data_IF_233810395610
#
_entry.id   IF_233810395610
#
_cell.length_a   1.000
_cell.length_b   1.000
_cell.length_c   1.000
_cell.angle_alpha   90.00
_cell.angle_beta   90.00
_cell.angle_gamma   90.00
#
_symmetry.space_group_name_H-M   'P 1'
#
loop_
_entity.id
_entity.type
_entity.pdbx_description
1 polymer ?
#
# COMPACT_ATOMS: atom_id res chain seq x y z
N UNK A 1 -31.44 -59.85 14.99
CA UNK A 1 -31.64 -59.47 14.13
C UNK A 1 -30.79 -58.04 14.29
N UNK A 2 -29.99 -57.95 13.76
CA UNK A 2 -29.24 -56.67 13.65
C UNK A 2 -29.02 -55.62 14.49
N UNK A 3 -27.98 -55.42 15.41
CA UNK A 3 -27.48 -54.38 15.81
C UNK A 3 -26.89 -54.04 14.67
N UNK A 4 -27.21 -52.76 14.47
CA UNK A 4 -26.05 -51.48 13.55
C UNK A 4 -24.91 -51.39 14.11
N UNK A 5 -23.70 -52.26 14.09
CA UNK A 5 -23.00 -51.90 14.16
C UNK A 5 -22.06 -50.55 13.69
N UNK A 6 -22.29 -49.38 14.99
CA UNK A 6 -21.48 -48.10 14.47
C UNK A 6 -20.23 -48.37 14.23
N UNK A 7 -19.64 -47.91 12.75
CA UNK A 7 -18.45 -48.35 12.40
C UNK A 7 -18.11 -47.23 12.93
N UNK A 8 -16.67 -47.62 14.36
CA UNK A 8 -15.89 -46.86 14.86
C UNK A 8 -15.17 -46.82 13.85
N UNK A 9 -15.26 -45.18 14.26
CA UNK A 9 -14.05 -44.27 12.77
C UNK A 9 -12.75 -44.73 13.81
N UNK A 10 -11.96 -45.61 14.00
CA UNK A 10 -10.53 -45.56 14.80
C UNK A 10 -9.46 -45.14 13.72
N UNK A 11 -9.84 -43.71 14.71
CA UNK A 11 -8.29 -43.03 13.80
C UNK A 11 -7.32 -43.79 14.82
N UNK A 12 -6.39 -44.66 14.30
CA UNK A 12 -4.88 -45.04 15.16
C UNK A 12 -4.75 -44.06 15.61
N UNK A 13 -4.28 -43.84 17.12
CA UNK A 13 -3.46 -42.75 18.07
C UNK A 13 -2.14 -42.75 17.03
N UNK A 14 -1.65 -43.82 16.16
CA UNK A 14 -0.47 -43.40 15.22
C UNK A 14 -0.67 -42.20 13.98
N UNK A 15 -1.94 -42.60 13.36
CA UNK A 15 -2.37 -41.55 12.40
C UNK A 15 -2.62 -39.87 13.33
N UNK A 16 -3.02 -39.64 14.52
CA UNK A 16 -2.93 -38.24 14.81
C UNK A 16 -2.14 -38.08 15.14
N UNK A 17 -1.06 -38.65 15.63
CA UNK A 17 0.37 -38.28 15.81
C UNK A 17 1.21 -37.52 14.37
N UNK A 18 0.73 -38.72 13.27
CA UNK A 18 1.63 -38.22 12.09
C UNK A 18 0.57 -36.96 11.72
N UNK A 19 -0.62 -36.68 11.75
CA UNK A 19 -1.01 -35.34 11.34
C UNK A 19 -0.50 -34.50 12.07
N UNK A 20 -0.16 -34.35 13.33
CA UNK A 20 0.17 -33.11 14.13
C UNK A 20 1.67 -32.99 13.53
N UNK A 21 2.31 -33.79 13.66
CA UNK A 21 3.87 -34.11 13.22
C UNK A 21 3.89 -33.40 12.10
N UNK A 22 3.07 -33.65 10.74
CA UNK A 22 2.84 -33.08 9.57
C UNK A 22 2.75 -31.58 9.81
N UNK A 23 2.12 -31.44 10.46
CA UNK A 23 1.76 -30.34 10.68
C UNK A 23 2.44 -28.72 11.26
N UNK A 24 3.26 -29.78 12.35
CA UNK A 24 4.33 -29.08 12.71
C UNK A 24 5.42 -28.40 11.80
N UNK A 25 5.87 -29.60 10.92
CA UNK A 25 6.72 -29.63 10.29
C UNK A 25 6.35 -28.43 9.06
N UNK A 26 4.90 -28.28 8.38
CA UNK A 26 4.85 -26.96 7.73
C UNK A 26 4.66 -25.65 8.38
N UNK A 27 4.29 -25.47 9.84
CA UNK A 27 4.23 -24.59 10.65
C UNK A 27 5.68 -24.15 10.51
N UNK A 28 6.70 -25.13 10.85
CA UNK A 28 8.44 -24.55 11.49
C UNK A 28 8.48 -24.17 9.78
N UNK A 29 8.35 -24.82 8.37
CA UNK A 29 8.75 -24.61 7.20
C UNK A 29 8.02 -23.17 6.95
N UNK A 30 6.93 -22.33 7.06
CA UNK A 30 6.24 -21.38 6.81
C UNK A 30 6.78 -20.13 7.73
N UNK A 31 7.16 -20.55 8.74
CA UNK A 31 7.30 -19.37 9.92
C UNK A 31 9.13 -19.25 9.58
N UNK A 32 10.36 -20.24 9.05
CA UNK A 32 11.28 -19.68 8.90
C UNK A 32 11.30 -19.07 7.61
N UNK A 33 10.34 -19.42 6.39
CA UNK A 33 10.31 -18.93 4.98
C UNK A 33 9.45 -17.40 5.53
N UNK A 34 8.84 -17.17 6.00
CA UNK A 34 8.19 -15.92 6.63
C UNK A 34 9.53 -14.89 7.12
N UNK A 35 10.40 -15.52 8.22
CA UNK A 35 11.48 -15.31 9.03
C UNK A 35 12.75 -14.21 7.52
N UNK A 36 13.17 -15.33 6.47
CA UNK A 36 13.98 -14.90 5.55
C UNK A 36 13.79 -13.88 5.27
N UNK A 37 12.06 -13.55 4.58
CA UNK A 37 11.42 -12.36 3.49
C UNK A 37 11.22 -11.51 4.35
N UNK A 38 11.71 -11.23 6.09
CA UNK A 38 11.73 -9.74 6.48
C UNK A 38 10.34 -9.79 7.28
N UNK A 39 9.45 -10.72 6.88
CA UNK A 39 7.91 -10.64 7.48
C UNK A 39 8.12 -10.99 9.02
N UNK A 40 8.70 -10.51 9.68
CA UNK A 40 8.85 -11.13 10.68
C UNK A 40 7.35 -10.87 12.25
N UNK A 41 6.85 -9.92 11.51
CA UNK A 41 5.45 -9.63 12.91
C UNK A 41 4.58 -10.56 11.90
N UNK A 42 4.64 -11.10 11.11
CA UNK A 42 3.63 -11.98 10.38
C UNK A 42 4.19 -13.20 10.92
N UNK A 43 5.50 -13.49 11.04
CA UNK A 43 6.39 -15.14 11.24
C UNK A 43 5.70 -15.09 12.81
N UNK A 44 6.12 -14.09 13.85
CA UNK A 44 5.62 -14.10 15.16
C UNK A 44 4.27 -15.09 15.11
N UNK A 45 3.53 -14.18 15.18
CA UNK A 45 1.59 -14.60 15.27
C UNK A 45 1.80 -16.06 14.77
N UNK A 46 1.88 -16.31 13.42
CA UNK A 46 2.11 -17.33 12.89
C UNK A 46 2.45 -18.75 13.90
N UNK A 47 3.37 -18.35 13.90
CA UNK A 47 4.18 -19.36 15.58
C UNK A 47 3.64 -19.55 16.38
N UNK A 48 3.31 -18.55 17.42
CA UNK A 48 2.18 -18.34 18.60
C UNK A 48 1.09 -19.15 18.08
N UNK A 49 -0.01 -18.78 17.34
CA UNK A 49 -1.05 -18.99 17.34
C UNK A 49 -0.88 -20.53 16.64
N UNK A 50 0.06 -20.97 15.82
CA UNK A 50 -0.12 -22.87 15.21
C UNK A 50 0.97 -23.38 16.56
N UNK A 51 1.45 -22.96 17.07
CA UNK A 51 2.34 -23.63 18.39
C UNK A 51 0.60 -24.06 19.49
N UNK A 52 0.14 -22.79 19.80
CA UNK A 52 -1.09 -23.13 20.94
C UNK A 52 -2.03 -23.89 20.25
N UNK A 53 -2.31 -24.05 18.74
CA UNK A 53 -3.22 -25.03 18.11
C UNK A 53 -2.74 -26.56 18.16
N UNK A 54 -1.24 -26.56 17.85
CA UNK A 54 -0.70 -28.02 17.99
C UNK A 54 -0.62 -28.58 19.28
N UNK A 55 -0.44 -27.54 20.13
CA UNK A 55 -0.32 -28.36 21.40
C UNK A 55 -1.77 -28.32 21.98
N UNK A 56 -2.96 -27.60 21.62
CA UNK A 56 -4.51 -27.47 22.50
C UNK A 56 -5.08 -28.94 21.31
N UNK A 57 -4.79 -29.88 20.60
CA UNK A 57 -5.23 -30.68 20.03
C UNK A 57 -4.05 -31.84 19.98
N UNK A 58 -2.81 -31.49 20.44
CA UNK A 58 -1.87 -33.00 20.88
C UNK A 58 -2.58 -33.67 22.40
N UNK A 59 -2.67 -32.38 23.31
CA UNK A 59 -2.88 -32.73 23.91
C UNK A 59 -4.18 -33.31 24.81
N UNK A 60 -4.88 -34.08 25.72
CA UNK A 60 -6.57 -34.39 26.22
C UNK A 60 -7.19 -33.63 27.20
N UNK A 61 -5.60 -33.12 27.98
CA UNK A 61 -6.51 -32.08 28.94
C UNK A 61 -6.97 -30.87 28.14
N UNK A 62 -6.50 -30.69 27.53
CA UNK A 62 -7.07 -29.35 26.44
C UNK A 62 -8.75 -29.40 25.75
N UNK A 63 -9.20 -30.45 25.79
CA UNK A 63 -10.25 -30.89 25.31
C UNK A 63 -11.04 -29.41 25.15
N UNK A 64 -11.68 -28.76 25.95
CA UNK A 64 -12.61 -27.96 26.03
C UNK A 64 -11.83 -26.65 24.95
N UNK A 65 -10.82 -26.28 24.53
CA UNK A 65 -10.14 -25.79 24.23
C UNK A 65 -10.22 -25.80 22.67
N UNK A 66 -10.64 -26.86 22.29
CA UNK A 66 -10.41 -27.43 20.65
C UNK A 66 -11.91 -26.51 19.81
N UNK A 67 -12.84 -26.35 20.43
CA UNK A 67 -14.00 -25.67 20.41
C UNK A 67 -13.58 -24.51 20.45
N UNK A 68 -13.44 -23.81 21.40
CA UNK A 68 -12.87 -22.43 21.41
C UNK A 68 -11.60 -22.04 20.31
N UNK A 69 -10.84 -22.89 20.06
CA UNK A 69 -9.26 -22.53 19.35
C UNK A 69 -9.51 -21.29 18.34
N UNK A 70 -10.36 -22.22 17.09
CA UNK A 70 -10.35 -22.05 16.11
C UNK A 70 -11.56 -20.80 15.73
N UNK A 71 -12.23 -20.15 16.64
CA UNK A 71 -12.99 -18.84 17.01
C UNK A 71 -11.59 -17.63 17.28
N UNK A 72 -11.30 -18.45 18.99
CA UNK A 72 -10.19 -17.31 19.28
C UNK A 72 -9.01 -17.23 18.02
N UNK A 73 -8.05 -18.00 17.30
CA UNK A 73 -7.60 -17.89 15.81
C UNK A 73 -7.76 -17.36 14.92
N UNK A 74 -9.31 -17.23 14.63
CA UNK A 74 -10.08 -16.57 13.90
C UNK A 74 -9.51 -14.49 14.16
N UNK A 75 -10.29 -14.90 15.83
CA UNK A 75 -10.47 -13.01 16.30
C UNK A 75 -8.84 -12.72 16.74
N UNK A 76 -7.96 -13.72 16.94
CA UNK A 76 -6.45 -13.02 16.84
C UNK A 76 -5.54 -12.55 15.66
N UNK A 77 -6.12 -13.02 14.25
CA UNK A 77 -5.50 -12.66 13.30
C UNK A 77 -6.44 -11.46 12.41
N UNK A 78 -7.90 -11.68 12.66
CA UNK A 78 -8.44 -10.77 12.19
C UNK A 78 -8.79 -9.58 12.84
N UNK A 79 -8.81 -9.65 14.38
CA UNK A 79 -9.33 -8.44 15.04
C UNK A 79 -8.24 -8.14 16.01
N UNK A 80 -7.61 -8.66 16.80
CA UNK A 80 -6.33 -8.43 17.47
C UNK A 80 -4.98 -8.41 16.83
N UNK A 81 -5.02 -8.75 15.99
CA UNK A 81 -3.28 -8.92 14.59
C UNK A 81 -3.47 -6.90 14.21
N UNK A 82 -5.11 -6.81 13.50
CA UNK A 82 -4.86 -5.67 13.17
C UNK A 82 -5.07 -4.00 14.00
N UNK A 83 -5.55 -4.54 15.15
CA UNK A 83 -5.51 -3.64 16.71
C UNK A 83 -3.91 -3.69 16.82
N UNK A 84 -3.40 -4.71 17.27
CA UNK A 84 -1.68 -4.53 17.33
C UNK A 84 -0.99 -3.93 16.36
N UNK A 85 -1.24 -3.95 15.25
CA UNK A 85 -0.42 -3.02 14.06
C UNK A 85 -0.65 -1.68 13.92
N UNK A 86 -2.44 -1.22 14.81
CA UNK A 86 -3.07 0.05 14.57
C UNK A 86 -2.27 0.65 15.43
N UNK A 87 -1.76 0.07 16.49
CA UNK A 87 -0.90 0.47 17.88
C UNK A 87 0.37 0.70 17.69
N UNK A 88 1.13 0.11 16.81
CA UNK A 88 2.54 0.12 16.72
C UNK A 88 2.66 0.94 14.99
N UNK A 89 2.04 1.22 14.76
CA UNK A 89 2.13 2.37 13.66
C UNK A 89 1.86 3.45 14.35
N UNK A 90 1.14 3.77 15.34
CA UNK A 90 0.94 5.12 16.04
C UNK A 90 2.32 5.42 16.77
N UNK A 91 3.21 4.57 16.83
CA UNK A 91 4.39 5.05 17.31
C UNK A 91 5.61 5.57 16.30
N UNK A 92 5.18 5.60 14.88
CA UNK A 92 6.26 5.65 14.02
C UNK A 92 5.19 7.02 13.09
N UNK A 93 6.32 7.51 12.38
CA UNK A 93 5.87 8.97 10.91
C UNK A 93 5.35 8.18 9.97
N UNK A 94 4.77 6.89 9.65
CA UNK A 94 4.06 6.28 8.78
C UNK A 94 2.95 7.56 8.15
N UNK A 95 2.99 7.73 7.33
CA UNK A 95 2.18 9.04 6.27
C UNK A 95 2.54 8.80 5.03
N UNK A 96 1.79 9.79 4.19
CA UNK A 96 1.71 9.95 2.64
C UNK A 96 3.13 10.46 2.41
N UNK A 97 3.94 11.03 3.20
CA UNK A 97 5.51 11.39 2.51
C UNK A 97 6.48 10.35 3.02
N UNK A 98 5.97 9.54 4.45
CA UNK A 98 7.13 8.25 5.11
C UNK A 98 6.20 7.38 4.93
N UNK A 99 5.94 6.41 3.42
CA UNK A 99 5.18 5.32 3.28
C UNK A 99 6.13 4.18 2.92
N UNK A 100 7.75 4.53 2.75
CA UNK A 100 8.72 3.29 2.17
C UNK A 100 9.70 3.31 3.40
N UNK A 101 9.83 1.76 3.34
CA UNK A 101 11.48 1.26 4.38
C UNK A 101 12.34 2.33 3.69
N UNK A 102 13.43 2.48 4.43
CA UNK A 102 14.73 3.19 4.08
C UNK A 102 15.40 2.45 3.29
N UNK A 103 15.70 1.73 2.95
CA UNK A 103 16.27 0.51 1.96
C UNK A 103 15.19 0.72 0.45
N UNK A 104 13.93 0.64 0.61
CA UNK A 104 13.11 1.46 -0.73
C UNK A 104 13.51 2.43 -0.96
N UNK A 105 13.38 3.59 -0.32
CA UNK A 105 13.52 4.95 -0.26
C UNK A 105 15.14 4.92 -1.04
N UNK A 106 16.18 4.44 -0.41
CA UNK A 106 16.80 4.41 -1.23
C UNK A 106 17.13 4.60 -2.44
N UNK A 107 16.92 2.82 -2.97
CA UNK A 107 16.61 2.80 -3.71
C UNK A 107 15.97 2.93 -5.04
N UNK A 108 15.02 4.36 -4.54
CA UNK A 108 14.40 4.93 -5.63
C UNK A 108 15.38 6.08 -5.36
N UNK A 109 16.23 6.83 -5.11
CA UNK A 109 16.92 7.76 -4.71
C UNK A 109 18.00 7.63 -6.12
N UNK A 110 18.30 6.35 -5.72
CA UNK A 110 19.80 5.78 -6.49
C UNK A 110 19.23 5.17 -7.89
N UNK A 111 17.78 5.08 -8.09
CA UNK A 111 17.52 4.92 -9.79
C UNK A 111 17.11 6.36 -10.62
N UNK A 112 17.32 7.47 -9.49
CA UNK A 112 16.93 8.73 -9.96
C UNK A 112 18.81 9.13 -11.21
N UNK A 113 18.29 9.26 -12.26
CA UNK A 113 19.36 10.47 -13.02
C UNK A 113 19.28 11.27 -13.64
N UNK A 114 19.98 12.26 -14.16
CA UNK A 114 19.99 13.60 -14.45
C UNK A 114 20.48 13.64 -15.96
N UNK A 115 20.17 14.28 -16.73
CA UNK A 115 20.78 14.57 -18.14
C UNK A 115 22.15 15.40 -17.82
N UNK A 116 23.11 14.98 -18.64
CA UNK A 116 24.29 15.58 -18.31
C UNK A 116 24.99 15.94 -19.50
N UNK A 117 24.10 15.31 -20.66
CA UNK A 117 25.14 15.48 -22.17
C UNK A 117 23.72 15.79 -23.50
N UNK A 118 23.64 15.54 -24.42
CA UNK A 118 23.05 15.11 -25.47
C UNK A 118 22.38 13.90 -25.64
N UNK A 119 21.07 13.70 -26.39
CA UNK A 119 20.51 13.24 -27.06
C UNK A 119 20.46 12.41 -28.35
N UNK A 120 20.58 11.31 -28.54
CA UNK A 120 20.97 10.72 -29.79
C UNK A 120 19.87 10.01 -30.32
N UNK A 121 18.97 9.48 -31.39
CA UNK A 121 18.09 8.48 -31.93
C UNK A 121 18.93 7.14 -32.34
N UNK A 122 18.92 6.48 -32.07
CA UNK A 122 20.05 5.18 -32.03
C UNK A 122 19.23 4.40 -32.99
N UNK A 123 20.02 3.70 -34.00
CA UNK A 123 19.71 2.34 -35.09
C UNK A 123 20.36 1.33 -34.86
N UNK A 124 20.30 -0.09 -34.48
CA UNK A 124 21.10 -1.00 -35.18
C UNK A 124 20.96 -1.95 -36.04
N UNK A 125 21.74 -1.85 -36.30
CA UNK A 125 21.83 -2.77 -38.01
C UNK A 125 23.04 -4.06 -37.59
N UNK A 126 22.30 -5.25 -38.55
CA UNK A 126 22.78 -6.37 -38.14
C UNK A 126 24.03 -6.36 -39.34
N UNK A 127 25.39 -6.31 -39.22
CA UNK A 127 26.79 -6.73 -39.84
C UNK A 127 27.06 -8.38 -39.71
N UNK A 128 26.59 -8.97 -40.43
CA UNK A 128 26.80 -10.84 -40.34
C UNK A 128 26.27 -11.23 -39.04
N UNK A 129 26.86 -12.01 -38.54
CA UNK A 129 26.42 -12.94 -37.06
C UNK A 129 26.62 -11.42 -35.79
N UNK A 130 26.98 -10.19 -35.81
CA UNK A 130 27.50 -9.60 -35.06
C UNK A 130 26.30 -8.02 -35.15
N UNK A 131 26.46 -7.24 -34.71
CA UNK A 131 25.45 -5.66 -34.44
C UNK A 131 26.01 -4.39 -34.71
N UNK A 132 25.83 -3.47 -35.28
CA UNK A 132 26.71 -2.43 -34.95
C UNK A 132 25.27 -1.23 -34.60
N UNK A 133 26.18 -0.13 -33.77
CA UNK A 133 25.15 0.98 -33.24
C UNK A 133 24.97 1.92 -33.55
N UNK A 134 24.27 2.68 -34.95
CA UNK A 134 24.54 3.91 -34.80
C UNK A 134 23.70 4.85 -33.82
N UNK A 135 24.09 5.71 -33.98
CA UNK A 135 23.69 7.21 -33.36
C UNK A 135 23.59 8.59 -34.13
N UNK A 136 22.62 9.23 -34.13
CA UNK A 136 21.89 10.22 -34.93
C UNK A 136 21.81 11.46 -33.78
N UNK A 137 22.86 12.63 -34.28
CA UNK A 137 22.77 13.95 -33.71
C UNK A 137 21.17 14.65 -34.34
N UNK A 138 20.15 14.62 -33.95
CA UNK A 138 19.07 15.58 -34.74
C UNK A 138 19.41 16.76 -34.67
N UNK A 139 20.07 17.59 -33.93
CA UNK A 139 20.61 18.91 -34.03
C UNK A 139 21.62 19.36 -34.93
N UNK A 140 22.27 18.59 -35.65
CA UNK A 140 23.61 18.35 -36.42
C UNK A 140 23.23 17.83 -37.44
N UNK A 141 22.59 16.43 -37.38
CA UNK A 141 22.36 15.98 -38.53
C UNK A 141 23.94 14.91 -38.70
N UNK A 142 24.72 14.88 -37.68
CA UNK A 142 25.96 13.99 -37.77
C UNK A 142 25.30 12.61 -37.10
N UNK A 143 26.26 11.61 -38.09
CA UNK A 143 26.07 10.31 -37.73
C UNK A 143 27.27 9.48 -37.24
N UNK A 144 27.06 8.97 -36.25
CA UNK A 144 28.06 7.90 -35.46
C UNK A 144 27.54 6.62 -35.61
N UNK A 145 28.96 6.06 -35.93
CA UNK A 145 28.39 4.44 -35.94
C UNK A 145 29.76 3.80 -34.66
N UNK A 146 29.43 2.77 -34.33
CA UNK A 146 30.30 1.71 -33.94
C UNK A 146 30.89 0.67 -34.98
N UNK A 147 31.89 -0.17 -34.34
CA UNK A 147 32.34 -0.94 -34.96
C UNK A 147 31.16 -1.94 -34.51
N UNK A 148 31.60 -3.65 -35.61
CA UNK A 148 30.85 -4.56 -34.98
C UNK A 148 30.79 -5.29 -33.41
N UNK A 149 29.69 -5.71 -33.14
CA UNK A 149 30.16 -6.04 -31.64
C UNK A 149 28.57 -7.15 -31.31
N UNK A 150 28.91 -8.16 -30.58
CA UNK A 150 28.22 -9.19 -30.14
C UNK A 150 27.39 -8.44 -28.56
N UNK A 151 26.48 -9.08 -28.44
CA UNK A 151 25.37 -8.82 -27.19
C UNK A 151 25.72 -9.92 -26.27
N UNK A 152 26.76 -9.10 -25.13
CA UNK A 152 27.13 -9.45 -23.54
C UNK A 152 28.25 -8.79 -22.60
N UNK A 153 27.81 -8.69 -21.71
CA UNK A 153 27.77 -8.02 -20.89
C UNK A 153 27.81 -6.45 -20.94
N UNK A 154 28.98 -5.97 -19.49
CA UNK A 154 29.52 -4.79 -19.87
C UNK A 154 30.62 -3.91 -21.05
N UNK A 155 30.19 -3.34 -21.81
CA UNK A 155 31.14 -3.22 -22.92
C UNK A 155 31.21 -1.72 -23.12
N UNK A 156 32.24 -1.13 -23.71
CA UNK A 156 32.55 0.15 -24.29
C UNK A 156 32.27 -0.02 -25.97
N UNK A 157 31.69 1.02 -26.43
CA UNK A 157 31.65 0.65 -28.20
C UNK A 157 32.37 2.31 -28.15
N UNK A 158 33.31 2.09 -29.09
CA UNK A 158 34.04 3.81 -29.32
C UNK A 158 33.19 3.91 -30.46
N UNK A 159 32.45 5.22 -30.94
CA UNK A 159 32.00 5.39 -32.23
C UNK A 159 32.62 6.42 -33.06
N UNK A 160 32.64 6.38 -34.43
CA UNK A 160 33.50 6.88 -35.48
C UNK A 160 32.20 8.01 -36.19
N UNK A 161 32.45 9.41 -36.62
CA UNK A 161 31.50 9.82 -37.54
C UNK A 161 31.96 9.81 -38.60
N UNK A 162 30.65 9.60 -38.95
CA UNK A 162 30.24 8.96 -40.52
C UNK A 162 29.74 9.54 -41.56
N UNK A 163 28.72 9.83 -42.23
CA UNK A 163 28.66 10.48 -43.41
C UNK A 163 27.33 9.63 -43.81
N UNK A 164 27.86 8.18 -44.03
CA UNK A 164 26.86 6.97 -44.30
C UNK A 164 26.72 5.90 -43.31
N UNK A 165 25.22 5.84 -43.05
CA UNK A 165 24.48 4.79 -42.22
C UNK A 165 24.67 3.11 -43.28
N UNK A 166 24.80 2.29 -42.07
CA UNK A 166 24.61 1.16 -43.05
C UNK A 166 23.51 0.54 -43.72
N UNK A 167 23.71 -0.12 -44.70
CA UNK A 167 23.21 -0.39 -46.01
C UNK A 167 22.16 -1.43 -45.65
N UNK A 168 22.22 -2.22 -44.34
CA UNK A 168 21.34 -3.34 -43.86
C UNK A 168 19.81 -2.87 -43.61
N UNK A 169 18.82 -3.00 -43.42
CA UNK A 169 17.72 -2.81 -42.95
C UNK A 169 18.09 -2.78 -41.29
N UNK A 170 17.33 -1.21 -40.64
CA UNK A 170 17.12 -0.95 -39.42
C UNK A 170 16.56 -1.85 -38.45
N UNK A 171 17.13 -2.42 -37.69
CA UNK A 171 16.32 -3.78 -36.42
C UNK A 171 15.07 -3.18 -35.79
N UNK A 172 14.05 -3.88 -35.86
CA UNK A 172 12.55 -3.40 -35.74
C UNK A 172 12.36 -3.40 -33.77
N UNK A 173 11.64 -2.78 -33.24
CA UNK A 173 11.24 -2.41 -31.79
C UNK A 173 11.29 -3.88 -31.14
N UNK A 174 10.99 -5.33 -31.82
CA UNK A 174 10.87 -6.29 -31.46
C UNK A 174 12.24 -6.79 -31.08
N UNK A 175 12.99 -6.70 -31.75
CA UNK A 175 14.53 -6.99 -31.67
C UNK A 175 15.59 -6.18 -30.64
N UNK A 176 14.76 -5.04 -30.79
CA UNK A 176 15.79 -3.89 -29.97
C UNK A 176 15.00 -4.43 -28.37
N UNK A 177 13.37 -4.96 -27.80
CA UNK A 177 12.80 -5.34 -27.08
C UNK A 177 13.70 -6.97 -26.72
N UNK A 178 13.56 -7.48 -27.03
CA UNK A 178 14.71 -8.75 -26.63
C UNK A 178 15.98 -9.05 -26.49
N UNK A 179 16.70 -7.98 -26.83
CA UNK A 179 17.67 -7.12 -26.43
C UNK A 179 17.96 -6.63 -25.37
N UNK A 180 17.20 -5.53 -25.03
CA UNK A 180 17.28 -4.32 -24.18
C UNK A 180 18.32 -4.65 -23.14
N UNK A 181 18.56 -5.90 -22.34
CA UNK A 181 19.37 -5.89 -20.85
C UNK A 181 21.02 -5.71 -21.37
N UNK A 182 20.97 -6.37 -22.53
CA UNK A 182 22.78 -5.98 -23.16
C UNK A 182 22.58 -4.66 -23.53
N UNK A 183 21.52 -4.24 -24.42
CA UNK A 183 22.16 -2.74 -24.52
C UNK A 183 22.15 -1.92 -23.61
N UNK A 184 21.63 -2.09 -22.69
CA UNK A 184 21.20 -1.09 -21.01
C UNK A 184 22.74 -1.25 -20.53
N UNK A 185 23.57 -2.40 -20.87
CA UNK A 185 25.03 -2.41 -20.56
C UNK A 185 25.77 -1.75 -21.49
N UNK A 186 25.83 -1.11 -22.69
CA UNK A 186 26.66 -0.80 -23.87
C UNK A 186 26.63 0.67 -22.76
N UNK A 187 27.93 0.78 -22.68
CA UNK A 187 28.35 2.35 -22.75
C UNK A 187 29.15 2.57 -24.03
N UNK A 188 28.28 3.78 -24.74
CA UNK A 188 29.17 4.30 -26.41
C UNK A 188 29.72 5.68 -25.63
N UNK A 189 30.50 5.54 -26.94
CA UNK A 189 31.52 7.09 -26.62
C UNK A 189 31.99 7.02 -27.56
N UNK A 190 31.60 8.81 -27.79
CA UNK A 190 31.69 9.70 -29.12
C UNK A 190 33.06 10.07 -29.46
N UNK A 191 33.45 10.00 -30.18
CA UNK A 191 34.63 11.10 -30.54
C UNK A 191 35.55 11.95 -29.60
N UNK A 192 34.82 12.75 -29.37
CA UNK A 192 34.75 13.78 -28.41
C UNK A 192 35.00 13.18 -26.59
N UNK A 193 35.20 12.09 -26.62
CA UNK A 193 35.33 11.42 -25.51
C UNK A 193 33.85 11.07 -24.67
N UNK A 194 32.66 12.08 -24.99
CA UNK A 194 31.48 11.77 -24.39
C UNK A 194 31.10 10.91 -24.24
N UNK A 195 30.59 10.26 -23.25
CA UNK A 195 29.68 8.74 -22.84
C UNK A 195 28.59 8.82 -22.90
N UNK A 196 27.56 7.94 -23.83
CA UNK A 196 25.92 8.02 -23.91
C UNK A 196 26.14 6.36 -23.40
N UNK A 197 24.51 6.20 -22.69
CA UNK A 197 23.78 5.21 -22.66
C UNK A 197 22.21 4.92 -23.18
N UNK A 198 21.96 3.99 -23.04
CA UNK A 198 20.95 3.85 -23.73
C UNK A 198 19.53 4.23 -22.49
N UNK A 199 19.05 5.89 -22.83
CA UNK A 199 18.23 5.79 -22.19
C UNK A 199 16.51 5.63 -22.47
N UNK A 200 15.76 5.21 -23.70
CA UNK A 200 14.91 4.52 -23.94
C UNK A 200 15.29 3.95 -25.23
N UNK A 201 14.30 3.21 -25.84
CA UNK A 201 14.16 2.09 -26.67
C UNK A 201 14.74 2.72 -27.96
N UNK A 202 14.71 3.87 -27.99
CA UNK A 202 14.57 4.98 -28.92
C UNK A 202 15.93 5.57 -29.09
N UNK A 203 16.28 5.82 -28.00
CA UNK A 203 17.50 7.12 -27.79
C UNK A 203 18.48 6.38 -26.80
N UNK A 204 19.51 6.55 -27.40
CA UNK A 204 20.83 6.97 -25.87
C UNK A 204 21.41 8.16 -25.60
N UNK A 205 21.95 8.60 -24.40
CA UNK A 205 21.91 10.17 -24.45
C UNK A 205 23.01 9.95 -22.86
N UNK A 206 23.56 11.25 -22.55
CA UNK A 206 24.36 11.35 -22.07
C UNK A 206 23.73 11.11 -20.33
N UNK A 207 22.84 10.36 -19.94
CA UNK A 207 22.23 10.69 -19.07
C UNK A 207 23.11 9.60 -17.71
N UNK A 208 23.45 10.43 -16.66
CA UNK A 208 24.08 9.75 -15.10
C UNK A 208 23.18 9.59 -14.12
N UNK A 209 23.27 8.77 -13.24
CA UNK A 209 23.12 8.64 -12.13
C UNK A 209 23.16 9.98 -11.55
N UNK A 210 21.77 10.49 -10.61
CA UNK A 210 21.61 11.39 -9.92
C UNK A 210 22.53 11.69 -8.55
N UNK A 211 22.49 10.24 -7.26
CA UNK A 211 22.87 10.08 -6.68
C UNK A 211 24.29 8.94 -6.75
N UNK A 212 25.08 8.85 -5.78
CA UNK A 212 26.38 7.65 -5.80
C UNK A 212 26.24 7.51 -4.09
N UNK A 213 26.51 6.17 -3.74
CA UNK A 213 25.88 6.34 -2.20
C UNK A 213 27.82 5.43 -2.09
N UNK A 214 28.26 6.19 -1.06
CA UNK A 214 29.37 5.64 -0.27
C UNK A 214 29.40 4.70 0.73
N UNK A 215 30.37 3.98 0.94
CA UNK A 215 30.54 3.14 1.85
C UNK A 215 30.11 3.30 3.26
N UNK A 216 30.05 4.47 3.59
CA UNK A 216 29.45 4.87 5.02
C UNK A 216 28.15 5.57 4.98
N UNK A 217 27.45 5.31 4.16
CA UNK A 217 25.94 5.18 3.81
C UNK A 217 25.33 6.77 3.19
N UNK A 218 26.98 8.04 2.89
CA UNK A 218 26.80 9.03 2.25
C UNK A 218 25.71 9.00 1.10
N UNK A 219 25.04 9.66 0.90
CA UNK A 219 24.58 9.82 -0.78
C UNK A 219 24.95 11.17 -1.48
N UNK A 220 25.66 11.27 -2.63
CA UNK A 220 26.44 12.72 -2.91
C UNK A 220 25.67 13.10 -4.12
N UNK A 221 25.08 13.91 -4.67
CA UNK A 221 24.68 14.55 -5.54
C UNK A 221 25.06 14.97 -6.65
N UNK A 222 25.56 13.74 -7.97
CA UNK A 222 26.46 13.75 -9.06
C UNK A 222 26.39 15.03 -9.77
N UNK A 223 25.48 16.05 -9.57
CA UNK A 223 25.00 17.24 -10.46
C UNK A 223 25.40 18.64 -9.60
N UNK A 224 25.25 18.34 -8.58
CA UNK A 224 25.24 19.71 -7.50
C UNK A 224 26.63 20.15 -6.36
N UNK A 225 27.17 18.24 -6.02
CA UNK A 225 27.72 17.98 -5.11
C UNK A 225 27.57 17.91 -3.64
N UNK A 226 25.96 18.08 -3.50
CA UNK A 226 25.47 18.39 -1.92
C UNK A 226 25.51 17.17 -1.84
N UNK A 227 25.98 16.81 -0.67
CA UNK A 227 26.46 15.56 0.17
C UNK A 227 24.84 15.31 1.48
N UNK A 228 24.44 14.08 1.12
CA UNK A 228 23.01 13.64 2.07
C UNK A 228 23.37 12.35 3.30
N UNK A 229 22.49 12.78 4.09
CA UNK A 229 23.44 11.60 5.25
C UNK A 229 21.78 11.31 6.18
N UNK A 230 21.57 9.71 6.32
CA UNK A 230 19.59 9.31 6.91
C UNK A 230 19.64 10.34 8.17
N UNK A 231 18.80 10.80 8.15
CA UNK A 231 18.24 11.58 9.51
C UNK A 231 17.19 10.80 9.94
N UNK A 232 17.24 10.10 10.62
CA UNK A 232 16.34 9.00 11.58
C UNK A 232 15.61 9.21 12.42
N UNK A 233 15.80 10.55 12.58
CA UNK A 233 14.48 11.39 13.41
C UNK A 233 13.22 12.13 13.17
N UNK A 234 13.57 12.34 11.68
CA UNK A 234 12.80 12.51 10.85
C UNK A 234 12.20 11.95 9.93
N UNK A 235 12.67 10.90 9.46
CA UNK A 235 12.78 10.07 8.25
C UNK A 235 13.29 9.98 6.59
N UNK A 236 14.20 11.29 6.86
CA UNK A 236 14.72 11.88 5.29
C UNK A 236 15.94 11.67 5.15
N UNK A 237 16.21 11.62 3.95
CA UNK A 237 17.64 12.16 3.54
C UNK A 237 17.65 13.77 3.64
N UNK A 238 18.76 14.23 4.52
CA UNK A 238 18.74 15.47 5.05
C UNK A 238 20.51 15.94 4.35
N UNK A 239 20.54 16.92 3.64
CA UNK A 239 21.47 17.81 3.07
C UNK A 239 22.53 18.10 4.32
N UNK A 240 24.37 17.46 4.26
CA UNK A 240 25.06 18.38 5.59
C UNK A 240 25.98 19.19 4.71
N UNK A 241 26.06 19.98 5.94
CA UNK A 241 27.12 21.19 5.84
C UNK A 241 28.93 20.46 5.79
N UNK A 242 29.55 21.20 5.11
CA UNK A 242 31.17 21.10 5.73
C UNK A 242 31.66 21.01 6.86
N UNK A 243 30.83 21.57 8.22
CA UNK A 243 31.13 21.06 9.47
C UNK A 243 30.57 19.87 9.70
N UNK A 244 29.78 19.02 9.29
CA UNK A 244 28.91 18.01 9.16
C UNK A 244 27.93 18.32 9.94
N UNK A 245 26.67 19.74 10.70
CA UNK A 245 25.66 19.87 11.01
C UNK A 245 24.51 19.68 9.68
N UNK A 246 23.43 19.65 9.79
CA UNK A 246 22.45 19.28 9.34
C UNK A 246 21.84 20.37 8.53
N UNK A 247 21.90 19.95 7.15
CA UNK A 247 21.24 21.45 6.26
C UNK A 247 19.72 21.67 5.94
N UNK A 248 19.57 22.16 5.15
CA UNK A 248 17.77 22.46 5.31
C UNK A 248 17.20 21.64 4.28
N UNK A 249 18.05 21.36 3.44
CA UNK A 249 17.77 20.34 2.43
C UNK A 249 17.45 19.03 2.25
N UNK A 250 15.76 18.38 2.00
CA UNK A 250 15.76 16.83 2.12
C UNK A 250 15.13 16.57 1.44
N UNK A 251 15.60 15.37 1.03
CA UNK A 251 15.32 13.99 -0.81
C UNK A 251 14.14 13.67 -0.40
N UNK A 252 13.22 13.75 -1.28
CA UNK A 252 11.68 12.67 -1.29
C UNK A 252 12.00 12.03 -1.95
N UNK A 253 11.49 10.20 -2.09
CA UNK A 253 10.95 9.98 -0.72
C UNK A 253 11.58 9.84 0.56
N UNK A 254 10.59 10.15 1.20
CA UNK A 254 10.91 9.80 3.05
C UNK A 254 10.27 8.29 3.02
N UNK A 255 11.28 7.99 4.61
CA UNK A 255 11.18 6.66 4.78
C UNK A 255 10.17 6.63 6.41
N UNK A 256 9.65 5.32 6.83
CA UNK A 256 9.41 5.01 8.15
C UNK A 256 10.49 5.19 9.17
N UNK A 257 9.97 6.10 10.10
CA UNK A 257 10.96 6.04 11.37
C UNK A 257 10.30 5.75 12.33
N UNK A 258 10.67 4.93 13.55
CA UNK A 258 10.07 5.17 14.80
C UNK A 258 10.57 6.44 15.20
N UNK A 259 9.07 7.19 16.16
CA UNK A 259 9.06 8.40 16.70
C UNK A 259 8.48 8.71 17.76
N UNK A 260 8.04 7.68 18.68
CA UNK A 260 7.92 7.20 19.87
C UNK A 260 6.75 7.66 20.23
N UNK A 261 6.18 8.63 21.54
CA UNK A 261 5.61 9.30 21.50
C UNK A 261 5.00 10.75 20.72
N UNK A 262 5.57 10.90 19.88
CA UNK A 262 5.10 12.41 19.19
C UNK A 262 3.91 12.49 18.48
N UNK A 263 2.99 11.31 17.79
CA UNK A 263 1.61 11.44 17.53
C UNK A 263 0.93 11.80 18.70
N UNK A 264 1.08 10.91 19.83
CA UNK A 264 -0.11 11.19 20.83
C UNK A 264 0.73 12.30 21.54
N UNK A 265 1.06 13.07 21.34
CA UNK A 265 1.93 14.32 22.54
C UNK A 265 1.33 15.29 21.47
N UNK A 266 1.22 15.65 20.34
CA UNK A 266 0.66 16.62 19.09
C UNK A 266 -0.76 16.49 19.82
N UNK A 267 -1.28 15.46 20.15
CA UNK A 267 -3.16 15.69 20.00
C UNK A 267 -3.38 16.80 21.29
N UNK A 268 -2.52 16.68 22.46
CA UNK A 268 -2.96 17.53 23.47
C UNK A 268 -1.94 18.71 23.66
N UNK A 269 -0.95 18.86 22.47
CA UNK A 269 -0.28 20.18 22.17
C UNK A 269 -0.57 21.39 21.71
N UNK A 270 -0.91 20.85 20.22
CA UNK A 270 -1.49 21.76 19.09
C UNK A 270 -3.24 22.61 19.20
N UNK A 271 -2.96 23.46 19.20
CA UNK A 271 -4.06 23.61 19.55
C UNK A 271 -4.96 24.39 18.57
N UNK A 272 -4.86 23.40 17.35
CA UNK A 272 -5.70 23.69 16.12
C UNK A 272 -6.06 22.09 15.97
N UNK A 273 -5.07 21.25 16.46
CA UNK A 273 -5.44 20.22 16.94
C UNK A 273 -6.95 19.91 17.71
N UNK A 274 -6.44 20.27 18.94
CA UNK A 274 -7.19 20.13 20.20
C UNK A 274 -8.65 20.69 20.12
N UNK A 275 -9.19 21.78 20.37
CA UNK A 275 -10.43 22.58 19.89
C UNK A 275 -11.25 21.87 19.50
N UNK A 276 -10.94 21.32 18.12
CA UNK A 276 -12.04 20.53 17.00
C UNK A 276 -12.21 19.22 18.06
N UNK A 277 -11.18 18.77 18.33
CA UNK A 277 -11.15 17.34 18.89
C UNK A 277 -12.34 16.81 20.27
N UNK A 278 -12.06 18.23 21.45
CA UNK A 278 -12.78 17.86 22.08
C UNK A 278 -14.29 18.29 21.82
N UNK A 279 -14.43 19.33 20.90
CA UNK A 279 -16.37 19.13 20.77
C UNK A 279 -16.84 18.30 19.40
N UNK A 280 -16.06 17.43 19.02
CA UNK A 280 -15.96 16.24 17.74
C UNK A 280 -16.40 15.49 19.48
N UNK A 281 -15.73 14.92 20.14
CA UNK A 281 -15.89 13.66 20.86
C UNK A 281 -16.95 13.87 21.43
N UNK A 282 -17.63 15.17 22.44
CA UNK A 282 -18.61 15.45 22.90
C UNK A 282 -19.92 15.11 22.26
N UNK A 283 -19.81 15.63 20.68
CA UNK A 283 -21.26 15.35 20.34
C UNK A 283 -21.42 13.78 19.73
N UNK A 284 -20.23 13.34 19.49
CA UNK A 284 -20.00 11.41 19.24
C UNK A 284 -20.93 10.61 20.11
N UNK A 285 -20.24 11.22 21.34
CA UNK A 285 -20.62 10.32 22.39
C UNK A 285 -22.28 10.92 22.66
N UNK A 286 -22.46 12.16 22.53
CA UNK A 286 -24.37 12.33 22.27
C UNK A 286 -24.58 11.48 21.42
N UNK A 287 -24.35 12.22 20.63
CA UNK A 287 -25.09 11.53 19.21
C UNK A 287 -25.11 9.73 19.48
N UNK A 288 -24.07 9.10 19.84
CA UNK A 288 -24.39 7.60 20.15
C UNK A 288 -25.04 7.17 20.87
N UNK A 289 -24.79 7.81 22.35
CA UNK A 289 -26.21 7.60 23.30
C UNK A 289 -27.69 7.83 23.24
N UNK A 290 -28.28 8.99 22.03
CA UNK A 290 -29.36 8.94 21.37
C UNK A 290 -29.69 8.24 20.38
N UNK A 291 -28.72 7.89 20.04
CA UNK A 291 -28.86 6.43 18.69
C UNK A 291 -29.46 5.12 19.03
N UNK A 292 -28.58 4.95 20.23
CA UNK A 292 -28.93 3.87 21.01
C UNK A 292 -29.93 3.86 21.62
N UNK A 293 -30.43 5.12 22.50
CA UNK A 293 -31.61 5.04 23.77
C UNK A 293 -32.89 5.40 22.31
N UNK A 294 -32.68 5.75 21.44
CA UNK A 294 -33.83 5.38 20.39
C UNK A 294 -34.27 4.85 19.50
N UNK A 295 -33.20 3.88 19.22
CA UNK A 295 -33.19 2.42 18.42
C UNK A 295 -33.39 1.20 19.63
N UNK A 296 -33.24 1.41 20.56
CA UNK A 296 -33.22 0.27 21.66
C UNK A 296 -35.11 0.50 21.84
N UNK A 297 -35.47 1.89 22.33
CA UNK A 297 -36.90 2.52 22.53
C UNK A 297 -37.85 2.16 21.35
N UNK A 298 -37.63 2.48 20.41
CA UNK A 298 -38.12 2.05 18.99
C UNK A 298 -38.67 0.72 19.00
N UNK A 299 -37.27 0.00 18.83
CA UNK A 299 -37.35 -1.50 18.67
C UNK A 299 -37.87 -2.22 19.77
N UNK A 300 -37.79 -2.17 20.68
CA UNK A 300 -38.64 -2.66 21.80
C UNK A 300 -40.18 -2.82 21.21
N UNK A 301 -40.84 -1.46 21.29
CA UNK A 301 -41.97 -1.16 21.25
C UNK A 301 -42.36 -1.92 20.22
N UNK A 302 -41.95 -1.49 18.75
CA UNK A 302 -42.19 -2.06 17.88
C UNK A 302 -42.11 -4.20 17.88
N UNK A 303 -41.19 -4.44 18.52
CA UNK A 303 -41.21 -5.81 18.96
C UNK A 303 -41.81 -6.74 19.35
N UNK A 304 -42.63 -5.75 20.57
CA UNK A 304 -43.82 -6.31 21.96
C UNK A 304 -45.20 -6.06 20.79
N UNK A 305 -45.31 -4.85 20.03
CA UNK A 305 -46.69 -4.87 19.32
C UNK A 305 -46.79 -5.77 18.26
N UNK A 306 -45.87 -6.68 17.53
CA UNK A 306 -45.82 -7.53 16.31
C UNK A 306 -45.79 -8.83 16.91
N UNK A 307 -45.62 -8.84 17.74
CA UNK A 307 -46.03 -10.27 19.01
C UNK A 307 -47.24 -10.51 19.38
N UNK A 308 -48.04 -9.27 19.24
CA UNK A 308 -49.17 -9.38 20.44
C UNK A 308 -50.21 -10.27 19.47
N UNK A 309 -51.01 -10.78 19.66
CA UNK A 309 -51.76 -11.86 20.00
C UNK A 309 -53.48 -11.40 19.02
N UNK A 310 -53.73 -10.28 19.21
CA UNK A 310 -54.61 -9.15 18.81
C UNK A 310 -54.01 -8.77 17.61
N UNK A 311 -53.14 -8.79 17.62
CA UNK A 311 -52.81 -7.90 15.70
C UNK A 311 -52.95 -8.66 14.80
N UNK A 312 -54.04 -8.48 13.84
CA UNK A 312 -53.93 -9.30 12.76
C UNK A 312 -53.08 -8.77 11.37
N UNK A 313 -53.06 -9.90 10.70
CA UNK A 313 -51.50 -9.13 10.03
C UNK A 313 -49.99 -8.85 10.22
N UNK A 314 -49.99 -9.46 11.60
CA UNK A 314 -48.44 -9.41 12.29
C UNK A 314 -46.91 -9.71 11.41
N UNK A 315 -47.71 -10.90 10.67
CA UNK A 315 -46.21 -11.36 9.43
C UNK A 315 -45.79 -10.45 8.27
N UNK A 316 -47.18 -9.79 7.91
CA UNK A 316 -46.83 -8.46 6.69
C UNK A 316 -46.11 -7.44 7.82
N UNK A 317 -46.64 -6.68 9.02
CA UNK A 317 -45.86 -6.23 9.73
C UNK A 317 -44.39 -6.58 9.86
N UNK A 318 -43.77 -7.45 10.19
CA UNK A 318 -42.44 -8.01 10.49
C UNK A 318 -41.69 -7.82 9.54
N UNK A 319 -42.13 -8.48 8.28
CA UNK A 319 -41.42 -7.57 7.12
C UNK A 319 -40.85 -6.64 7.01
N UNK A 320 -42.07 -5.91 6.37
CA UNK A 320 -42.12 -4.53 6.30
C UNK A 320 -41.18 -3.95 7.62
N UNK A 321 -41.26 -3.69 8.69
CA UNK A 321 -40.08 -3.31 9.31
C UNK A 321 -38.70 -3.88 9.38
N UNK A 322 -38.48 -5.24 8.60
CA UNK A 322 -37.17 -5.22 8.80
C UNK A 322 -36.33 -4.70 7.49
N UNK A 323 -37.19 -4.43 6.40
CA UNK A 323 -36.87 -3.96 5.47
C UNK A 323 -35.47 -2.95 5.24
N UNK A 324 -35.66 -2.06 6.26
CA UNK A 324 -34.13 -0.70 6.15
C UNK A 324 -33.24 -1.51 6.93
N UNK A 325 -33.46 -2.75 7.12
CA UNK A 325 -32.09 -2.98 7.38
C UNK A 325 -31.56 -4.45 6.53
N UNK A 326 -32.27 -4.59 6.03
CA UNK A 326 -32.34 -5.96 4.45
C UNK A 326 -31.93 -4.90 3.11
N UNK A 327 -31.46 -3.89 2.96
CA UNK A 327 -31.17 -3.15 2.29
C UNK A 327 -29.19 -3.00 2.69
N UNK A 328 -28.55 -2.96 1.89
CA UNK A 328 -27.30 -2.43 2.00
C UNK A 328 -27.03 -1.00 3.06
N UNK A 329 -26.95 -0.54 3.62
CA UNK A 329 -26.69 0.99 4.38
C UNK A 329 -26.22 2.02 3.05
N UNK A 330 -25.19 1.96 2.24
CA UNK A 330 -24.66 2.69 1.79
C UNK A 330 -25.52 3.23 0.72
N UNK A 331 -27.13 2.33 -0.14
CA UNK A 331 -27.56 3.48 -0.75
C UNK A 331 -28.89 3.99 -0.50
N UNK A 332 -28.98 3.61 1.22
CA UNK A 332 -29.97 3.98 1.72
C UNK A 332 -29.59 5.46 2.45
N UNK A 333 -28.21 5.52 2.84
CA UNK A 333 -27.72 7.45 3.27
C UNK A 333 -27.42 7.45 1.84
N UNK A 334 -27.32 7.34 0.93
CA UNK A 334 -27.52 8.07 -0.13
C UNK A 334 -28.86 8.73 -0.44
N UNK A 335 -29.50 7.61 -0.70
CA UNK A 335 -31.10 7.91 -0.44
C UNK A 335 -31.13 9.39 0.20
N UNK A 336 -31.41 8.76 1.41
CA UNK A 336 -31.61 10.18 2.34
C UNK A 336 -30.40 11.54 2.32
N UNK A 337 -29.34 11.71 1.83
CA UNK A 337 -28.48 12.81 1.52
C UNK A 337 -29.97 13.30 0.08
N UNK A 338 -30.01 12.71 -0.51
CA UNK A 338 -30.77 13.22 -1.89
C UNK A 338 -32.42 13.98 -0.85
N UNK A 339 -33.12 13.01 -0.48
CA UNK A 339 -34.42 13.29 0.42
C UNK A 339 -34.48 14.96 1.54
N UNK A 340 -32.93 14.80 1.86
CA UNK A 340 -32.72 15.76 2.58
C UNK A 340 -31.61 17.42 2.05
N UNK A 341 -32.11 16.86 0.70
CA UNK A 341 -31.63 18.27 0.00
C UNK A 341 -31.95 19.54 0.34
N UNK A 342 -31.59 20.53 0.89
CA UNK A 342 -32.11 21.89 0.80
C UNK A 342 -33.10 22.80 -0.09
N UNK A 343 -32.98 22.66 -1.31
CA UNK A 343 -33.85 23.18 -2.48
C UNK A 343 -34.46 21.77 -3.36
N UNK A 344 -34.06 20.75 -3.49
CA UNK A 344 -34.84 19.99 -4.53
C UNK A 344 -34.98 18.77 -3.96
N UNK A 345 -34.79 18.37 -2.23
CA UNK A 345 -35.13 16.90 -1.54
C UNK A 345 -36.62 17.30 -1.75
N UNK A 346 -37.11 16.11 -1.42
CA UNK A 346 -38.82 16.18 -1.63
C UNK A 346 -39.27 16.14 -0.21
N UNK A 347 -38.50 16.03 1.23
CA UNK A 347 -39.04 16.17 2.40
C UNK A 347 -39.14 17.91 2.39
N UNK A 348 -38.12 18.38 1.83
CA UNK A 348 -38.58 20.12 2.42
C UNK A 348 -39.32 20.80 1.42
N UNK A 349 -39.52 20.10 -0.12
CA UNK A 349 -40.87 20.04 -0.76
C UNK A 349 -42.27 19.85 0.31
N UNK A 350 -42.21 19.36 0.87
CA UNK A 350 -43.35 18.70 1.30
C UNK A 350 -43.36 18.96 2.74
N UNK A 351 -42.39 19.72 3.57
CA UNK A 351 -42.07 20.98 4.74
C UNK A 351 -42.70 22.20 4.30
N UNK A 352 -42.16 22.31 3.39
CA UNK A 352 -42.54 23.75 2.67
C UNK A 352 -44.34 24.18 2.45
N UNK A 353 -44.37 22.62 1.28
CA UNK A 353 -45.84 22.62 1.49
C UNK A 353 -47.19 22.51 2.22
N UNK A 354 -46.86 21.71 3.14
CA UNK A 354 -47.41 21.75 4.34
C UNK A 354 -47.37 22.45 6.09
N UNK A 355 -46.14 23.18 5.69
CA UNK A 355 -45.73 23.97 6.92
C UNK A 355 -45.07 25.47 6.33
N UNK A 356 -44.91 25.24 5.23
CA UNK A 356 -44.44 26.30 4.72
C UNK A 356 -42.92 26.84 5.64
N UNK A 357 -41.68 25.73 6.03
CA UNK A 357 -40.52 25.84 5.94
C UNK A 357 -39.60 24.84 5.66
N UNK A 358 -38.36 25.21 5.52
CA UNK A 358 -37.40 24.45 4.59
C UNK A 358 -36.06 24.20 5.31
N UNK A 359 -36.00 24.05 6.13
CA UNK A 359 -34.98 23.76 7.26
C UNK A 359 -33.45 23.57 6.59
N UNK A 360 -32.35 23.71 7.06
CA UNK A 360 -31.27 24.22 6.42
C UNK A 360 -30.54 22.95 6.81
N UNK A 361 -30.90 21.19 6.59
CA UNK A 361 -30.29 20.53 7.11
C UNK A 361 -28.58 20.11 6.98
N UNK A 362 -27.85 20.32 5.66
CA UNK A 362 -26.66 20.72 6.06
C UNK A 362 -25.57 21.87 5.95
N UNK A 363 -26.72 22.92 6.26
CA UNK A 363 -25.88 24.30 6.03
C UNK A 363 -25.67 24.83 8.04
N UNK A 364 -26.79 24.12 8.77
CA UNK A 364 -27.01 24.68 9.84
C UNK A 364 -26.48 23.37 11.09
N UNK A 365 -25.24 23.87 11.55
CA UNK A 365 -24.79 22.53 12.83
C UNK A 365 -26.14 21.91 13.71
N UNK A 366 -27.16 23.22 14.15
CA UNK A 366 -28.28 22.63 14.63
C UNK A 366 -29.77 23.09 13.78
N UNK A 367 -30.33 22.42 12.89
CA UNK A 367 -31.23 22.70 12.42
C UNK A 367 -32.40 23.38 12.96
N UNK A 368 -32.61 24.54 13.62
CA UNK A 368 -33.49 25.15 14.00
C UNK A 368 -34.46 26.27 12.49
N UNK A 369 -35.43 25.73 12.32
CA UNK A 369 -36.43 26.52 11.35
C UNK A 369 -35.92 28.18 11.17
N UNK A 370 -34.89 28.46 10.94
CA UNK A 370 -34.91 30.27 10.83
C UNK A 370 -36.28 30.68 10.33
N UNK A 371 -36.99 31.14 10.90
CA UNK A 371 -37.99 31.75 11.04
C UNK A 371 -38.49 32.73 9.62
#
# INVERSE_FOLDING_TARGET
MDVIKKKHWRQSDRLKWSVIGFLGLLVGYLVVLMYVQGEYLFAIMTLILSSAGLYIFANRKTYAWRYVYPGLAGMGLFVLFPLVCTIAIAFTNYSNTNQLTFERAQQVLMDRSYQAGKTYNFGLYPAGDEWQLALTDGETGKNYLSDAFSFGGEQKLQLKETDTLPGSERANLRIITQNRLALNQITAVLPDESKVIMSSLRQFSGTRPLYTLADDGLLTNNQSGVKYRPNNDIGYYQSINADGSWGDEKLSPGYTVTIGAKNFTRVFTDDGIQKPFFAIFVWTVVFSVLTVALTVAVGMVLACLVQWEALKGKAIYRVLLILPYAVPSFISILIFKGLFNQSFGEINMMLGALFGIKPAWFSDPTPRGQW
#
